data_IF_718705390282
#
_entry.id   IF_718705390282
#
_cell.length_a   1.000
_cell.length_b   1.000
_cell.length_c   1.000
_cell.angle_alpha   90.00
_cell.angle_beta   90.00
_cell.angle_gamma   90.00
#
_symmetry.space_group_name_H-M   'P 1'
#
loop_
_entity.id
_entity.type
_entity.pdbx_description
1 polymer ?
#
# COMPACT_ATOMS: atom_id res chain seq x y z
N UNK A 1 26.13 -15.49 -22.74
CA UNK A 1 26.15 -15.80 -21.10
C UNK A 1 24.71 -15.98 -21.27
N UNK A 2 23.49 -16.18 -21.00
CA UNK A 2 22.18 -16.53 -21.36
C UNK A 2 21.83 -15.91 -19.63
N UNK A 3 21.85 -14.71 -19.64
CA UNK A 3 21.87 -14.34 -18.19
C UNK A 3 20.13 -14.46 -17.75
N UNK A 4 19.14 -14.93 -18.26
CA UNK A 4 17.89 -15.72 -18.39
C UNK A 4 17.87 -17.02 -17.44
N UNK A 5 18.69 -18.04 -18.68
CA UNK A 5 19.44 -19.42 -17.87
C UNK A 5 20.33 -19.23 -16.38
N UNK A 6 20.82 -18.92 -16.07
CA UNK A 6 21.94 -18.47 -15.10
C UNK A 6 21.02 -17.82 -14.13
N UNK A 7 19.78 -16.90 -13.69
CA UNK A 7 18.72 -16.89 -12.96
C UNK A 7 18.46 -17.78 -12.68
N UNK A 8 17.30 -18.48 -13.81
CA UNK A 8 16.61 -19.77 -13.34
C UNK A 8 17.17 -20.74 -12.58
N UNK A 9 18.95 -21.27 -13.26
CA UNK A 9 19.57 -22.47 -12.35
C UNK A 9 19.92 -21.95 -11.01
N UNK A 10 20.26 -20.31 -10.65
CA UNK A 10 20.69 -19.76 -9.39
C UNK A 10 19.09 -20.04 -8.68
N UNK A 11 17.92 -19.66 -9.10
CA UNK A 11 16.51 -19.74 -8.58
C UNK A 11 16.68 -21.58 -7.66
N UNK A 12 16.48 -22.42 -9.03
CA UNK A 12 16.54 -24.02 -8.32
C UNK A 12 17.78 -24.54 -7.29
N UNK A 13 18.75 -23.45 -7.73
CA UNK A 13 19.98 -24.39 -6.83
C UNK A 13 19.82 -23.12 -5.43
N UNK A 14 19.16 -22.36 -5.38
CA UNK A 14 18.53 -21.98 -4.18
C UNK A 14 17.61 -22.63 -3.31
N UNK A 15 16.71 -23.37 -4.40
CA UNK A 15 15.75 -23.84 -4.02
C UNK A 15 14.11 -22.93 -3.60
N UNK A 16 14.44 -21.69 -4.58
CA UNK A 16 13.49 -20.12 -4.24
C UNK A 16 12.03 -20.53 -4.82
N UNK A 17 11.21 -19.98 -4.31
CA UNK A 17 9.95 -20.06 -4.32
C UNK A 17 9.19 -19.38 -5.42
N UNK A 18 9.84 -19.38 -6.94
CA UNK A 18 9.49 -18.86 -8.12
C UNK A 18 8.25 -19.30 -8.43
N UNK A 19 7.32 -18.32 -8.72
CA UNK A 19 5.82 -19.17 -9.52
C UNK A 19 5.98 -18.72 -11.03
N UNK A 20 7.00 -17.48 -10.98
CA UNK A 20 6.66 -17.23 -12.58
C UNK A 20 7.74 -16.04 -12.40
N UNK A 21 8.47 -15.31 -14.00
CA UNK A 21 8.92 -14.07 -14.10
C UNK A 21 8.75 -13.40 -15.53
N UNK A 22 8.57 -12.21 -15.38
CA UNK A 22 8.74 -11.94 -16.34
C UNK A 22 9.08 -10.33 -17.00
N UNK A 23 10.47 -9.97 -17.83
CA UNK A 23 11.16 -9.48 -18.16
C UNK A 23 10.78 -8.09 -19.30
N UNK A 24 10.57 -7.01 -18.46
CA UNK A 24 10.02 -6.23 -19.92
C UNK A 24 11.14 -4.78 -19.74
N UNK A 25 11.57 -4.79 -21.18
CA UNK A 25 12.43 -3.65 -21.63
C UNK A 25 11.88 -2.86 -22.58
N UNK A 26 11.89 -1.05 -21.82
CA UNK A 26 11.23 -0.31 -22.89
C UNK A 26 10.06 -1.11 -23.04
N UNK A 27 9.15 -1.47 -22.62
CA UNK A 27 7.67 -1.70 -22.22
C UNK A 27 7.51 -3.04 -23.65
N UNK A 28 9.05 -3.73 -23.83
CA UNK A 28 8.55 -5.01 -24.79
C UNK A 28 8.97 -6.19 -23.62
N UNK A 29 8.11 -7.15 -23.92
CA UNK A 29 8.62 -8.01 -23.09
C UNK A 29 9.64 -9.15 -23.90
N UNK A 30 10.41 -9.37 -23.11
CA UNK A 30 11.87 -9.76 -23.61
C UNK A 30 12.72 -11.12 -22.87
N UNK A 31 11.55 -11.54 -21.95
CA UNK A 31 11.38 -12.75 -20.98
C UNK A 31 10.51 -13.47 -20.33
N UNK A 32 9.98 -14.19 -20.20
CA UNK A 32 8.68 -15.22 -19.73
C UNK A 32 9.15 -16.62 -19.24
N UNK A 33 8.69 -16.77 -18.09
CA UNK A 33 9.09 -18.46 -17.83
C UNK A 33 8.15 -18.77 -16.63
N UNK A 34 7.06 -19.41 -16.39
CA UNK A 34 5.70 -20.03 -15.99
C UNK A 34 7.04 -21.01 -15.10
N UNK A 35 7.16 -21.04 -13.97
CA UNK A 35 7.81 -22.38 -12.83
C UNK A 35 6.47 -22.99 -12.16
N UNK A 36 5.30 -22.37 -12.15
CA UNK A 36 4.49 -23.18 -11.65
C UNK A 36 2.96 -23.30 -12.37
N UNK A 37 2.15 -23.42 -11.93
CA UNK A 37 0.84 -24.40 -12.54
C UNK A 37 0.05 -22.27 -13.04
N UNK A 38 -0.23 -21.84 -14.03
CA UNK A 38 -0.92 -20.87 -14.16
C UNK A 38 -2.49 -20.29 -13.88
N UNK A 39 -2.27 -20.41 -12.53
CA UNK A 39 -3.54 -20.12 -11.42
C UNK A 39 -3.06 -18.82 -10.70
N UNK A 40 -4.32 -18.56 -9.99
CA UNK A 40 -4.63 -17.14 -9.08
C UNK A 40 -3.75 -17.56 -7.78
N UNK A 41 -2.60 -16.95 -7.75
CA UNK A 41 -1.62 -16.65 -6.84
C UNK A 41 -1.87 -15.55 -5.79
N UNK A 42 -1.97 -15.52 -4.24
CA UNK A 42 -2.04 -13.90 -3.60
C UNK A 42 -0.64 -13.38 -3.80
N UNK A 43 -0.74 -12.43 -3.94
CA UNK A 43 0.02 -11.11 -4.53
C UNK A 43 0.39 -10.39 -3.32
N UNK A 44 -0.12 -10.57 -2.09
CA UNK A 44 -0.05 -9.65 -0.67
C UNK A 44 0.39 -8.19 -1.06
N UNK A 45 1.67 -7.49 -0.88
CA UNK A 45 1.86 -6.20 -0.20
C UNK A 45 2.03 -5.29 -1.95
N UNK A 46 2.40 -6.68 -2.69
CA UNK A 46 2.00 -6.16 -4.21
C UNK A 46 1.00 -5.35 -4.46
N UNK A 47 -0.06 -5.68 -3.59
CA UNK A 47 -1.80 -4.86 -3.67
C UNK A 47 -1.37 -3.14 -3.79
N UNK A 48 -0.38 -2.91 -2.80
CA UNK A 48 -0.02 -1.94 -2.67
C UNK A 48 0.31 -0.51 -4.09
N UNK A 49 1.05 -1.48 -4.96
CA UNK A 49 1.33 -0.77 -6.22
C UNK A 49 0.24 -0.44 -6.62
N UNK A 50 -0.56 -1.36 -6.94
CA UNK A 50 -2.32 -1.54 -7.41
C UNK A 50 -3.28 -0.20 -6.86
N UNK A 51 -2.76 -0.13 -5.23
CA UNK A 51 -3.26 0.95 -4.65
C UNK A 51 -3.16 2.33 -5.09
N UNK A 52 -1.84 2.16 -4.84
CA UNK A 52 -0.99 3.46 -5.45
C UNK A 52 -1.48 3.77 -7.18
N UNK A 53 -1.34 3.01 -8.11
CA UNK A 53 -2.00 2.97 -9.34
C UNK A 53 -2.83 3.24 -9.66
N UNK A 54 -4.16 2.99 -8.78
CA UNK A 54 -5.52 3.43 -8.76
C UNK A 54 -5.60 5.00 -8.28
N UNK A 55 -4.87 5.57 -7.17
CA UNK A 55 -4.50 6.92 -6.59
C UNK A 55 -4.52 7.66 -7.68
N UNK A 56 -3.41 7.29 -8.28
CA UNK A 56 -2.59 8.00 -9.69
C UNK A 56 -3.59 8.91 -11.13
N UNK A 57 -4.04 7.08 -10.76
CA UNK A 57 -5.42 7.50 -11.97
C UNK A 57 -6.40 8.11 -11.54
N UNK A 58 -7.07 8.40 -10.35
CA UNK A 58 -8.09 9.24 -9.85
C UNK A 58 -7.51 10.69 -9.63
N UNK A 59 -6.06 11.03 -9.24
CA UNK A 59 -5.39 11.65 -9.36
C UNK A 59 -5.46 12.67 -10.95
N UNK A 60 -5.25 11.95 -12.12
CA UNK A 60 -5.61 12.17 -12.93
C UNK A 60 -6.17 12.60 -13.99
N UNK A 61 -7.64 11.90 -13.07
CA UNK A 61 -9.02 12.68 -13.65
C UNK A 61 -9.55 14.28 -12.72
N UNK A 62 -8.37 14.12 -11.87
CA UNK A 62 -8.85 15.43 -11.12
C UNK A 62 -9.88 14.97 -9.44
N UNK A 63 -10.68 13.71 -9.47
CA UNK A 63 -10.88 13.06 -8.52
C UNK A 63 -10.38 13.19 -7.41
N UNK A 64 -9.32 13.17 -7.38
CA UNK A 64 -8.20 12.80 -5.77
C UNK A 64 -7.01 13.51 -5.61
N UNK A 65 -6.99 13.87 -4.71
CA UNK A 65 -5.66 14.37 -4.39
C UNK A 65 -4.96 14.13 -3.10
N UNK A 66 -3.71 14.36 -3.49
CA UNK A 66 -2.76 13.35 -2.49
C UNK A 66 -2.34 15.16 -1.69
N UNK A 67 -2.54 16.22 -2.17
CA UNK A 67 -1.97 16.99 -1.07
C UNK A 67 -2.85 17.26 0.07
N UNK A 68 -4.08 16.67 -0.04
CA UNK A 68 -5.59 17.25 0.31
C UNK A 68 -5.47 16.40 2.19
N UNK A 69 -5.91 16.86 2.91
CA UNK A 69 -6.38 16.00 4.14
C UNK A 69 -6.84 14.76 3.61
N UNK A 70 -6.24 13.11 4.33
CA UNK A 70 -7.70 12.58 4.05
C UNK A 70 -8.68 12.76 4.58
N UNK A 71 -9.03 13.43 5.55
CA UNK A 71 -10.62 13.35 6.43
C UNK A 71 -11.53 14.23 5.03
N UNK A 72 -11.01 14.43 4.10
CA UNK A 72 -11.77 14.98 3.18
C UNK A 72 -12.54 14.17 2.22
N UNK A 73 -11.88 13.00 2.35
CA UNK A 73 -12.57 11.85 1.70
C UNK A 73 -13.49 10.89 2.58
N UNK A 74 -13.57 11.58 3.70
CA UNK A 74 -14.48 10.19 4.63
C UNK A 74 -15.53 11.24 5.01
N UNK A 75 -16.53 10.47 5.53
CA UNK A 75 -18.04 10.96 5.71
C UNK A 75 -18.14 11.92 7.66
N UNK A 76 -18.94 12.77 7.26
CA UNK A 76 -19.24 13.06 8.68
C UNK A 76 -19.42 11.87 9.56
N UNK A 77 -20.33 10.85 9.32
CA UNK A 77 -20.36 9.86 10.34
C UNK A 77 -19.31 9.05 10.49
N UNK A 78 -18.07 8.65 9.59
CA UNK A 78 -16.81 7.89 10.04
C UNK A 78 -15.99 9.20 11.02
N UNK A 79 -15.98 10.19 10.69
CA UNK A 79 -15.58 11.58 11.39
C UNK A 79 -15.38 11.65 12.93
N UNK A 80 -17.55 11.12 12.94
CA UNK A 80 -17.74 11.78 14.52
C UNK A 80 -17.10 10.56 15.61
N UNK A 81 -16.57 9.50 15.17
CA UNK A 81 -16.17 8.87 16.10
C UNK A 81 -14.38 9.09 16.52
N UNK A 82 -14.14 10.29 15.76
CA UNK A 82 -12.48 10.88 15.67
C UNK A 82 -12.47 11.47 17.25
N UNK A 83 -11.59 10.64 17.98
CA UNK A 83 -11.21 11.72 19.76
C UNK A 83 -10.68 12.83 19.34
N UNK A 84 -10.92 13.90 19.92
CA UNK A 84 -10.65 15.61 19.90
C UNK A 84 -8.93 15.25 20.09
N UNK A 85 -8.24 14.24 21.14
CA UNK A 85 -6.66 13.78 21.41
C UNK A 85 -6.28 13.29 19.93
N UNK A 86 -7.06 13.37 18.68
CA UNK A 86 -6.75 12.72 17.30
C UNK A 86 -6.90 13.83 16.23
N UNK A 87 -7.22 14.98 16.56
CA UNK A 87 -7.60 16.14 15.63
C UNK A 87 -6.74 16.37 14.40
N UNK A 88 -5.21 15.96 15.19
CA UNK A 88 -4.38 16.41 14.14
C UNK A 88 -4.53 15.64 12.85
N UNK A 89 -5.37 14.35 12.76
CA UNK A 89 -5.73 13.54 11.43
C UNK A 89 -6.31 14.39 10.28
N UNK A 90 -7.19 15.28 11.13
CA UNK A 90 -8.14 16.13 10.30
C UNK A 90 -7.12 17.15 8.91
N UNK A 91 -5.91 17.64 9.22
CA UNK A 91 -5.01 18.19 8.52
C UNK A 91 -4.13 17.32 7.88
N UNK A 92 -4.30 15.78 8.15
CA UNK A 92 -2.90 14.97 7.51
C UNK A 92 -3.10 14.46 6.36
N UNK A 93 -2.20 15.15 5.30
CA UNK A 93 -2.29 14.90 3.57
C UNK A 93 -2.03 13.41 3.19
N UNK A 94 -2.88 12.93 2.31
CA UNK A 94 -2.78 11.66 1.89
C UNK A 94 -1.79 11.24 1.42
N UNK A 95 -0.80 11.65 0.97
CA UNK A 95 0.65 12.15 0.82
C UNK A 95 1.12 11.16 2.01
N UNK A 96 1.29 11.74 2.90
CA UNK A 96 1.46 10.77 4.35
C UNK A 96 1.53 9.39 4.77
N UNK A 97 0.17 8.96 4.42
CA UNK A 97 -0.50 7.80 3.78
C UNK A 97 0.41 6.59 3.05
N UNK A 98 0.22 7.41 1.73
CA UNK A 98 0.95 6.60 1.00
C UNK A 98 2.11 6.54 0.54
N UNK A 99 2.87 7.58 1.39
CA UNK A 99 4.06 7.31 1.47
C UNK A 99 5.09 6.82 3.19
N UNK A 100 3.57 6.10 3.71
CA UNK A 100 3.85 5.33 5.00
C UNK A 100 4.82 5.89 6.26
N UNK A 101 4.32 7.54 5.88
CA UNK A 101 4.92 8.55 7.34
C UNK A 101 4.31 8.72 8.40
N UNK A 102 3.31 8.03 8.51
CA UNK A 102 2.39 7.72 10.09
C UNK A 102 3.24 7.09 10.55
N UNK A 103 4.35 7.10 11.48
CA UNK A 103 4.35 6.41 12.57
C UNK A 103 3.14 6.03 13.76
N UNK A 104 3.18 4.80 14.16
CA UNK A 104 2.86 3.99 15.35
C UNK A 104 1.27 3.08 15.34
N UNK A 105 1.43 3.10 14.18
CA UNK A 105 0.23 2.20 14.11
C UNK A 105 0.65 0.90 13.91
N UNK A 106 0.17 -0.35 14.35
CA UNK A 106 0.31 -1.55 14.03
C UNK A 106 0.68 -2.13 12.90
N UNK A 107 1.01 -3.35 12.62
CA UNK A 107 0.99 -3.69 11.37
C UNK A 107 -0.09 -3.94 11.20
N UNK A 108 -1.43 -4.48 11.56
CA UNK A 108 -2.74 -4.38 11.43
C UNK A 108 -3.20 -4.78 12.50
N UNK A 109 -4.70 -3.63 11.82
CA UNK A 109 -5.54 -3.47 13.35
C UNK A 109 -6.23 -4.18 13.85
N UNK A 110 -6.30 -4.72 15.05
CA UNK A 110 -7.67 -5.86 15.42
C UNK A 110 -9.03 -5.24 15.15
N UNK A 111 -9.95 -6.28 15.15
CA UNK A 111 -11.22 -6.08 15.26
C UNK A 111 -11.85 -6.46 13.34
N UNK A 112 -13.09 -6.21 13.65
CA UNK A 112 -13.85 -6.01 12.26
C UNK A 112 -14.06 -4.40 11.67
N UNK A 113 -13.93 -3.42 12.47
CA UNK A 113 -13.79 -1.99 11.62
C UNK A 113 -12.97 -1.52 11.75
N UNK A 114 -11.80 -1.57 10.68
CA UNK A 114 -10.48 -1.28 10.80
C UNK A 114 -10.29 0.91 10.88
N UNK A 115 -11.20 1.12 10.12
CA UNK A 115 -11.00 2.58 10.03
C UNK A 115 -11.63 3.32 11.80
N UNK A 116 -12.54 2.57 12.53
CA UNK A 116 -12.70 3.35 13.67
C UNK A 116 -11.91 2.86 14.75
N UNK A 117 -10.63 1.84 14.23
CA UNK A 117 -9.45 1.26 15.58
C UNK A 117 -8.62 2.39 15.47
N UNK A 118 -8.68 2.64 13.85
CA UNK A 118 -7.71 3.39 13.63
C UNK A 118 -7.98 5.31 13.88
N UNK A 119 -8.81 5.39 14.18
CA UNK A 119 -9.62 7.26 13.80
C UNK A 119 -9.45 7.04 15.65
N UNK A 120 -9.85 5.82 15.87
CA UNK A 120 -9.35 5.92 17.86
C UNK A 120 -8.18 5.18 18.73
N UNK A 121 -7.08 5.34 17.65
CA UNK A 121 -5.64 4.54 18.30
C UNK A 121 -5.21 5.98 18.91
N UNK A 122 -4.46 5.36 19.74
CA UNK A 122 -3.18 5.98 20.36
C UNK A 122 -1.85 7.10 19.34
N UNK A 123 -2.25 7.08 18.15
CA UNK A 123 -1.36 7.03 17.14
C UNK A 123 -1.11 8.67 17.78
N UNK A 124 -0.04 8.99 17.72
CA UNK A 124 0.64 10.87 17.15
C UNK A 124 0.47 11.15 16.06
N UNK A 125 -0.58 11.73 15.48
CA UNK A 125 -1.12 12.16 14.06
C UNK A 125 -0.46 13.47 13.91
N UNK A 126 -0.31 14.59 15.53
CA UNK A 126 0.87 15.42 15.08
C UNK A 126 2.68 15.42 14.67
N UNK A 127 2.94 14.19 14.88
CA UNK A 127 4.42 13.42 14.83
C UNK A 127 5.01 13.58 13.72
N UNK A 128 6.17 14.56 13.70
CA UNK A 128 6.48 14.63 11.87
C UNK A 128 6.99 12.99 11.43
N UNK A 129 7.07 13.53 10.08
CA UNK A 129 6.80 12.05 9.47
C UNK A 129 8.09 11.28 9.70
N UNK A 130 7.62 10.17 9.76
CA UNK A 130 9.16 8.72 9.96
C UNK A 130 8.49 7.72 9.48
N UNK A 131 8.92 6.74 8.42
CA UNK A 131 9.07 6.09 8.00
C UNK A 131 8.34 4.99 8.87
N UNK A 132 7.39 3.96 8.74
CA UNK A 132 6.70 3.26 9.47
C UNK A 132 5.80 2.07 8.97
N UNK A 133 6.07 0.60 8.18
CA UNK A 133 5.43 0.11 7.09
C UNK A 133 4.67 -0.34 8.20
N UNK A 134 3.26 -0.23 7.10
CA UNK A 134 2.12 -0.98 7.80
C UNK A 134 1.02 -0.79 7.16
N UNK A 135 0.31 -2.03 6.95
CA UNK A 135 -1.30 -2.28 6.27
C UNK A 135 -2.01 -1.37 6.00
N UNK A 136 -2.36 -0.67 7.37
CA UNK A 136 -3.21 0.23 7.64
C UNK A 136 -3.22 1.36 7.01
N UNK A 137 -2.28 1.91 6.80
CA UNK A 137 -2.01 3.47 5.84
C UNK A 137 -2.23 3.07 4.38
N UNK A 138 -1.64 1.90 4.09
CA UNK A 138 -2.31 1.64 2.62
C UNK A 138 -4.18 1.13 2.47
N UNK A 139 -4.48 0.66 3.51
CA UNK A 139 -6.30 0.62 3.29
C UNK A 139 -6.81 1.50 3.72
N UNK A 140 -6.29 3.18 4.35
CA UNK A 140 -6.83 4.41 4.94
C UNK A 140 -6.57 4.77 3.30
N UNK A 141 -6.01 4.75 2.37
CA UNK A 141 -6.38 5.31 1.04
C UNK A 141 -6.87 4.70 0.19
N UNK A 142 -7.13 3.16 -0.07
CA UNK A 142 -8.19 2.60 -0.31
C UNK A 142 -9.01 2.10 -0.12
N UNK A 143 -10.17 2.58 0.96
CA UNK A 143 -11.30 2.33 1.59
C UNK A 143 -12.12 3.51 1.09
#
# INVERSE_FOLDING_TARGET
>A
MDIFAEFLAEVAAQGLCLYGVEVLKEGKLIFREMLAPDERYPIYSATKTVTASAVGLACSEGKFRIDKPLADYLSAQELSILPERNSAFLQLPVSRFLTMTVAGFPFRPEGENWLNTVLCSDVDFAAPPKFHYTNVQAYLVGA
#
